data_IF_229732616337
#
_entry.id   IF_229732616337
#
_cell.length_a   1.000
_cell.length_b   1.000
_cell.length_c   1.000
_cell.angle_alpha   90.00
_cell.angle_beta   90.00
_cell.angle_gamma   90.00
#
_symmetry.space_group_name_H-M   'P 1'
#
loop_
_entity.id
_entity.type
_entity.pdbx_description
1 polymer ?
#
# COMPACT_ATOMS: atom_id res chain seq x y z
N UNK A 1 -18.56 4.98 -8.84
CA UNK A 1 -17.86 3.92 -9.83
C UNK A 1 -16.99 2.72 -8.93
N UNK A 2 -17.92 1.68 -8.82
CA UNK A 2 -16.48 0.62 -8.08
C UNK A 2 -15.35 0.36 -8.63
N UNK A 3 -13.85 1.01 -8.05
CA UNK A 3 -12.95 0.63 -9.04
C UNK A 3 -12.36 -0.59 -8.47
N UNK A 4 -12.11 -1.59 -10.22
CA UNK A 4 -11.44 -2.94 -9.51
C UNK A 4 -10.11 -2.73 -9.20
N UNK A 5 -9.90 -3.49 -8.38
CA UNK A 5 -8.01 -3.56 -7.66
C UNK A 5 -7.69 -4.81 -8.44
N UNK A 6 -6.32 -4.35 -9.27
CA UNK A 6 -6.15 -5.33 -9.84
C UNK A 6 -4.97 -6.39 -8.62
N UNK A 7 -4.88 -7.49 -8.72
CA UNK A 7 -4.13 -8.76 -7.77
C UNK A 7 -3.08 -9.47 -8.88
N UNK A 8 -1.93 -9.41 -8.50
CA UNK A 8 -1.01 -10.23 -8.31
C UNK A 8 -0.25 -10.94 -7.71
N UNK A 9 -0.07 -12.72 -7.86
CA UNK A 9 0.48 -13.57 -7.40
C UNK A 9 1.73 -13.73 -7.83
N UNK A 10 2.52 -13.57 -6.89
CA UNK A 10 4.29 -13.61 -8.15
C UNK A 10 5.32 -13.87 -6.59
N UNK A 11 5.97 -15.35 -6.81
CA UNK A 11 7.17 -15.76 -5.93
C UNK A 11 6.44 -16.25 -4.53
N UNK A 12 5.54 -16.28 -4.51
CA UNK A 12 4.67 -16.72 -2.91
C UNK A 12 3.80 -15.74 -2.83
N UNK A 13 3.65 -14.17 -3.11
CA UNK A 13 3.13 -13.09 -2.43
C UNK A 13 2.07 -12.52 -3.54
N UNK A 14 1.06 -11.85 -2.10
CA UNK A 14 0.08 -11.51 -3.25
C UNK A 14 0.51 -9.59 -2.89
N UNK A 15 0.10 -9.23 -4.38
CA UNK A 15 0.40 -7.74 -5.02
C UNK A 15 -1.27 -7.30 -5.19
N UNK A 16 -1.52 -5.68 -4.45
CA UNK A 16 -2.35 -4.82 -5.03
C UNK A 16 -1.84 -3.88 -5.47
N UNK A 17 -2.74 -3.53 -7.02
CA UNK A 17 -2.43 -2.20 -7.05
C UNK A 17 -2.67 -1.40 -6.55
N UNK A 18 -1.51 -0.40 -6.11
CA UNK A 18 -1.10 0.32 -4.91
C UNK A 18 -2.13 1.29 -5.37
N UNK A 19 -2.19 2.35 -6.44
CA UNK A 19 -3.13 3.37 -6.51
C UNK A 19 -4.57 2.89 -6.22
N UNK A 20 -5.05 1.68 -6.85
CA UNK A 20 -6.47 1.29 -6.56
C UNK A 20 -6.63 0.95 -5.38
N UNK A 21 -6.29 0.59 -4.57
CA UNK A 21 -6.39 -0.41 -3.07
C UNK A 21 -6.51 1.03 -2.13
N UNK A 22 -5.14 1.87 -2.51
CA UNK A 22 -5.06 2.84 -1.20
C UNK A 22 -6.49 4.26 -1.81
N UNK A 23 -6.11 4.43 -2.75
CA UNK A 23 -7.47 5.51 -3.25
C UNK A 23 -8.77 4.76 -2.60
N UNK A 24 -9.29 4.11 -2.65
CA UNK A 24 -10.11 2.68 -1.69
C UNK A 24 -10.72 3.12 -0.60
N UNK A 25 -9.34 2.85 0.45
CA UNK A 25 -8.86 3.16 1.73
C UNK A 25 -8.66 4.78 1.87
N UNK A 26 -9.15 5.53 1.28
CA UNK A 26 -8.84 6.92 1.98
C UNK A 26 -7.61 7.66 1.43
N UNK A 27 -6.43 7.03 0.58
CA UNK A 27 -5.79 7.56 0.56
C UNK A 27 -5.42 8.48 -0.74
N UNK A 28 -4.54 9.72 -0.84
CA UNK A 28 -3.96 10.28 -2.08
C UNK A 28 -2.46 9.88 -2.68
N UNK A 29 -2.55 9.26 -3.34
CA UNK A 29 -1.62 9.05 -3.95
C UNK A 29 -0.80 9.52 -5.32
N UNK A 30 0.17 10.13 -4.94
CA UNK A 30 1.55 10.91 -5.84
C UNK A 30 2.79 9.92 -5.95
N UNK A 31 2.96 10.31 -7.33
CA UNK A 31 4.77 10.53 -7.50
C UNK A 31 5.23 11.74 -7.66
N UNK A 32 6.78 11.51 -7.58
CA UNK A 32 6.91 12.93 -6.77
C UNK A 32 8.90 12.67 -7.48
N UNK A 33 9.70 13.46 -7.08
CA UNK A 33 11.03 13.51 -7.43
C UNK A 33 11.74 12.80 -6.31
N UNK A 34 10.84 12.61 -4.70
CA UNK A 34 11.92 12.14 -3.69
C UNK A 34 11.32 10.90 -3.23
N UNK A 35 9.94 10.51 -4.67
CA UNK A 35 9.73 8.99 -4.59
C UNK A 35 8.28 9.24 -4.72
N UNK A 36 7.50 7.44 -4.01
CA UNK A 36 6.40 7.44 -4.13
C UNK A 36 5.72 7.91 -2.60
N UNK A 37 4.70 9.03 -2.60
CA UNK A 37 3.49 9.69 -1.78
C UNK A 37 2.59 8.92 -1.71
N UNK A 38 1.75 8.86 -0.67
CA UNK A 38 0.42 8.23 0.12
C UNK A 38 0.52 9.06 1.35
N UNK A 39 -0.76 9.63 1.34
CA UNK A 39 -1.47 10.58 2.50
C UNK A 39 -2.38 10.59 2.70
N UNK A 40 -3.19 10.82 3.89
CA UNK A 40 -4.39 11.39 4.18
C UNK A 40 -4.04 12.17 5.31
N UNK A 41 -5.52 12.51 5.65
CA UNK A 41 -5.70 13.99 6.58
C UNK A 41 -4.58 13.14 7.87
N UNK A 42 -4.66 12.19 8.43
CA UNK A 42 -3.60 11.88 9.64
C UNK A 42 -2.75 11.23 9.30
N UNK A 43 -2.03 10.70 8.43
CA UNK A 43 -0.95 9.78 7.55
C UNK A 43 -0.46 10.35 6.78
N UNK A 44 0.51 10.49 6.57
CA UNK A 44 1.57 10.55 5.30
C UNK A 44 2.77 9.90 5.37
N UNK A 45 2.87 9.44 4.06
CA UNK A 45 4.37 8.45 3.85
C UNK A 45 4.75 9.01 2.46
N UNK A 46 6.37 8.95 2.66
CA UNK A 46 6.74 8.77 1.27
C UNK A 46 7.92 7.83 1.58
N UNK A 47 7.80 6.96 0.16
CA UNK A 47 8.71 5.87 -0.17
C UNK A 47 9.45 6.35 -1.01
N UNK A 48 10.96 6.49 -1.06
CA UNK A 48 12.02 6.96 -1.80
C UNK A 48 12.52 5.74 -1.91
N UNK A 49 12.78 5.65 -3.42
CA UNK A 49 12.62 4.46 -4.32
C UNK A 49 14.18 3.38 -4.29
N UNK A 50 15.32 4.59 -4.14
CA UNK A 50 16.58 4.09 -4.34
C UNK A 50 17.10 4.03 -2.91
N UNK A 51 16.15 4.06 -1.33
CA UNK A 51 16.79 3.64 -0.34
C UNK A 51 16.13 2.94 0.32
N UNK A 52 16.78 2.09 1.59
CA UNK A 52 16.25 1.25 2.16
C UNK A 52 15.39 1.67 3.66
N UNK A 53 14.48 2.40 2.76
CA UNK A 53 13.82 3.50 3.91
C UNK A 53 12.31 3.97 3.63
N UNK A 54 11.23 4.05 4.55
CA UNK A 54 10.39 5.06 4.69
C UNK A 54 10.33 6.15 5.15
N UNK A 55 9.33 7.06 5.14
CA UNK A 55 9.07 8.01 5.75
C UNK A 55 7.78 8.09 6.39
N UNK A 56 7.36 8.11 7.45
CA UNK A 56 5.75 7.97 7.68
C UNK A 56 5.53 9.17 9.31
N UNK A 57 5.09 10.61 9.07
CA UNK A 57 4.69 11.41 9.88
C UNK A 57 6.04 12.31 10.09
N UNK A 58 6.88 12.54 9.11
CA UNK A 58 8.05 12.88 9.19
C UNK A 58 9.39 12.24 10.08
N UNK A 59 8.66 11.06 10.71
CA UNK A 59 9.70 9.78 11.22
C UNK A 59 10.20 8.91 10.31
N UNK A 60 11.56 8.81 9.94
CA UNK A 60 12.30 7.48 9.29
C UNK A 60 12.24 5.81 9.75
N UNK A 61 12.08 5.35 9.06
CA UNK A 61 12.19 3.74 8.95
C UNK A 61 12.93 3.39 8.58
N UNK A 62 13.49 2.69 8.84
CA UNK A 62 14.48 1.70 7.95
C UNK A 62 13.93 0.53 7.27
N UNK A 63 13.85 -0.63 6.50
CA UNK A 63 13.34 -1.40 5.85
C UNK A 63 14.25 -2.59 5.17
N UNK A 64 13.87 -3.75 4.94
CA UNK A 64 14.98 -4.88 4.31
C UNK A 64 14.59 -4.61 3.08
N UNK A 65 13.31 -4.83 2.78
CA UNK A 65 12.86 -5.10 1.03
C UNK A 65 11.57 -3.34 1.27
N UNK A 66 11.83 -3.65 -0.31
CA UNK A 66 10.31 -2.34 -0.54
C UNK A 66 8.91 -3.04 -0.60
N UNK A 67 8.36 -1.91 -0.21
CA UNK A 67 6.68 -2.71 -0.07
C UNK A 67 6.05 -2.63 -1.42
N UNK A 68 6.93 -2.00 -2.33
CA UNK A 68 6.38 -1.66 -3.61
C UNK A 68 7.04 -2.38 -4.96
N UNK A 69 6.53 -3.02 -5.23
CA UNK A 69 7.42 -3.83 -6.42
C UNK A 69 6.61 -2.89 -7.79
N UNK A 70 7.36 -2.48 -8.83
CA UNK A 70 7.17 -2.25 -10.41
C UNK A 70 6.76 -3.47 -11.25
N UNK A 71 5.37 -3.60 -11.66
CA UNK A 71 4.98 -4.70 -12.97
C UNK A 71 4.35 -3.75 -13.77
N UNK A 72 4.35 -3.63 -15.17
CA UNK A 72 4.20 -3.16 -16.48
C UNK A 72 3.97 -1.39 -16.09
N UNK A 73 5.48 -1.04 -15.32
CA UNK A 73 5.27 0.58 -15.30
C UNK A 73 3.81 0.89 -14.34
N UNK A 74 3.15 -0.07 -13.46
CA UNK A 74 2.11 0.29 -12.73
C UNK A 74 3.00 -0.58 -11.13
N UNK A 75 2.44 -0.29 -9.89
CA UNK A 75 3.05 0.00 -8.63
C UNK A 75 1.80 -1.28 -8.06
N UNK A 76 2.68 -2.00 -7.60
CA UNK A 76 1.88 -2.57 -6.60
C UNK A 76 2.50 -3.08 -5.14
N UNK A 77 1.81 -2.94 -4.36
CA UNK A 77 1.53 -3.07 -2.45
C UNK A 77 1.46 -4.23 -2.45
N UNK A 78 2.73 -5.10 -1.54
CA UNK A 78 2.63 -6.54 -1.08
C UNK A 78 1.76 -6.52 0.15
N UNK A 79 0.99 -7.74 0.60
CA UNK A 79 -0.03 -7.72 0.98
C UNK A 79 0.09 -7.70 2.90
N UNK A 80 1.48 -8.03 3.37
CA UNK A 80 1.68 -8.29 4.41
C UNK A 80 2.28 -6.44 4.83
N UNK A 81 2.69 -5.70 3.95
CA UNK A 81 3.46 -4.25 4.09
C UNK A 81 1.69 -3.27 3.66
N UNK A 82 1.08 -3.74 3.39
CA UNK A 82 -0.30 -3.13 3.43
C UNK A 82 -1.12 -3.25 4.92
N UNK A 83 -1.46 -4.63 5.13
CA UNK A 83 -1.72 -4.65 6.40
C UNK A 83 -0.95 -3.70 7.61
N UNK A 84 0.21 -4.16 7.67
CA UNK A 84 1.33 -3.56 8.37
C UNK A 84 1.11 -1.81 8.14
N UNK A 85 1.22 -1.13 7.54
CA UNK A 85 1.05 0.24 7.33
C UNK A 85 0.24 0.89 7.00
N UNK A 86 -1.00 0.11 6.23
CA UNK A 86 -2.14 1.08 6.02
C UNK A 86 -3.33 0.41 6.92
N UNK A 87 -2.95 -0.52 7.87
CA UNK A 87 -3.55 -0.85 9.40
C UNK A 87 -4.89 -1.42 8.88
N UNK A 88 -5.48 -2.67 8.15
CA UNK A 88 -6.20 -2.92 7.09
C UNK A 88 -5.99 -4.99 7.45
N UNK A 89 -7.15 -4.78 7.81
CA UNK A 89 -8.07 -6.26 8.29
C UNK A 89 -8.22 -7.10 6.20
N UNK A 90 -7.84 -8.13 6.01
CA UNK A 90 -7.57 -8.71 5.17
C UNK A 90 -8.31 -10.08 5.45
N UNK A 91 -9.68 -10.48 4.69
CA UNK A 91 -10.40 -11.87 4.90
C UNK A 91 -10.56 -12.27 3.14
N UNK A 92 -10.17 -13.26 3.19
CA UNK A 92 -10.23 -13.95 1.70
C UNK A 92 -11.21 -15.01 1.32
N UNK A 93 -11.89 -15.07 0.89
CA UNK A 93 -13.64 -16.28 0.28
C UNK A 93 -12.80 -16.78 -0.52
N UNK A 94 -13.50 -17.88 -1.29
CA UNK A 94 -13.17 -18.56 -2.92
C UNK A 94 -12.91 -17.82 -3.46
N UNK A 95 -13.72 -17.16 -3.76
CA UNK A 95 -13.84 -16.02 -5.32
C UNK A 95 -13.79 -14.54 -4.46
N UNK A 96 -13.72 -14.27 -3.09
CA UNK A 96 -13.41 -12.43 -3.24
C UNK A 96 -12.35 -12.25 -2.06
N UNK A 97 -11.94 -11.14 -1.96
CA UNK A 97 -11.24 -10.60 -1.37
C UNK A 97 -11.52 -9.25 -0.27
N UNK A 98 -11.92 -9.07 0.78
CA UNK A 98 -12.35 -8.03 1.25
C UNK A 98 -11.18 -7.84 2.20
N UNK A 99 -10.98 -6.10 2.19
CA UNK A 99 -10.07 -5.31 2.57
C UNK A 99 -10.65 -4.22 3.01
N UNK A 100 -10.32 -4.42 4.72
CA UNK A 100 -11.47 -3.25 5.49
C UNK A 100 -10.02 -2.43 6.54
N UNK A 101 -10.43 -0.72 6.98
CA UNK A 101 -9.59 -0.51 7.85
C UNK A 101 -9.91 -1.14 9.23
N UNK A 102 -8.69 -1.23 9.85
CA UNK A 102 -9.04 -2.20 10.87
C UNK A 102 -9.32 -0.44 11.96
N UNK A 103 -10.18 -0.55 11.95
CA UNK A 103 -11.16 0.35 13.17
C UNK A 103 -11.07 -0.07 14.41
N UNK A 104 -10.39 0.85 15.32
CA UNK A 104 -10.35 0.36 17.04
C UNK A 104 -11.83 0.98 17.17
N UNK A 105 -13.25 0.08 17.55
CA UNK A 105 -13.78 0.65 18.42
C UNK A 105 -13.35 1.39 19.18
N UNK A 106 -13.62 2.85 19.47
CA UNK A 106 -12.86 2.98 20.66
C UNK A 106 -14.50 3.53 21.43
#
# INVERSE_FOLDING_TARGET
MTEDVKIVYKDGLLYYSSKDILNLLGYEVAEGPNGYYVDNKLRSFRFPEEYNFYVFNQRRFDIISSPFIEIASEKFIEEAWLQRLFLVEIEKTENEIYVSPITTLE
#
